data_IF_856491735568
#
_entry.id   IF_856491735568
#
_cell.length_a   1.000
_cell.length_b   1.000
_cell.length_c   1.000
_cell.angle_alpha   90.00
_cell.angle_beta   90.00
_cell.angle_gamma   90.00
#
_symmetry.space_group_name_H-M   'P 1'
#
loop_
_entity.id
_entity.type
_entity.pdbx_description
1 polymer ?
#
# COMPACT_ATOMS: atom_id res chain seq x y z
N UNK A 1 11.34 -13.63 -2.11
CA UNK A 1 9.83 -12.87 -2.97
C UNK A 1 9.02 -12.62 -1.60
N UNK A 2 8.54 -11.39 -0.71
CA UNK A 2 8.04 -11.43 0.00
C UNK A 2 6.42 -10.40 -0.14
N UNK A 3 5.87 -10.38 0.91
CA UNK A 3 4.75 -9.77 0.38
C UNK A 3 4.40 -9.14 2.25
N UNK A 4 3.98 -7.73 1.95
CA UNK A 4 3.32 -7.11 3.14
C UNK A 4 2.15 -6.55 2.98
N UNK A 5 1.54 -6.90 4.08
CA UNK A 5 0.01 -7.08 4.15
C UNK A 5 -1.00 -5.86 5.06
N UNK A 6 -1.02 -4.52 4.57
CA UNK A 6 -1.69 -3.64 5.91
C UNK A 6 -3.33 -3.59 5.40
N UNK A 7 -3.83 -3.99 6.76
CA UNK A 7 -5.15 -4.39 6.56
C UNK A 7 -5.69 -2.92 7.47
N UNK A 8 -7.12 -2.47 7.13
CA UNK A 8 -7.10 -1.33 7.62
C UNK A 8 -6.46 -0.13 7.57
N UNK A 9 -5.59 -0.09 6.59
CA UNK A 9 -4.11 1.33 6.06
C UNK A 9 -4.99 2.48 6.31
N UNK A 10 -6.19 3.28 6.18
CA UNK A 10 -6.63 4.40 6.50
C UNK A 10 -6.56 4.64 8.29
N UNK A 11 -5.92 3.38 9.39
CA UNK A 11 -5.55 3.46 10.26
C UNK A 11 -4.23 4.12 10.49
N UNK A 12 -3.41 3.16 9.88
CA UNK A 12 -1.89 3.67 9.63
C UNK A 12 -1.61 4.93 9.02
N UNK A 13 -2.23 5.50 7.92
CA UNK A 13 -2.02 6.63 7.21
C UNK A 13 -3.30 7.15 6.74
N UNK A 14 -3.60 8.01 7.51
CA UNK A 14 -4.75 9.11 7.66
C UNK A 14 -4.17 10.09 6.56
N UNK A 15 -4.97 10.99 6.14
CA UNK A 15 -4.95 11.85 5.16
C UNK A 15 -4.02 13.14 6.49
N UNK A 16 -2.92 13.89 6.49
CA UNK A 16 -2.39 14.88 7.17
C UNK A 16 -3.18 15.94 8.05
N UNK A 17 -2.90 16.19 8.61
CA UNK A 17 -3.63 17.20 9.78
C UNK A 17 -4.86 16.82 10.13
N UNK A 18 -5.24 15.17 10.25
CA UNK A 18 -6.44 14.68 11.21
C UNK A 18 -6.52 14.90 12.41
N UNK A 19 -5.01 14.91 13.01
CA UNK A 19 -5.07 14.91 14.20
C UNK A 19 -3.78 16.02 15.05
N UNK A 20 -4.17 16.48 15.96
CA UNK A 20 -3.20 17.19 16.50
C UNK A 20 -2.00 17.35 16.95
N UNK A 21 -1.50 15.99 17.28
CA UNK A 21 -0.20 15.64 17.87
C UNK A 21 0.83 15.48 16.68
N UNK A 22 0.52 15.64 15.35
CA UNK A 22 1.40 15.55 14.24
C UNK A 22 1.96 13.64 14.50
N UNK A 23 1.63 13.41 15.24
CA UNK A 23 2.49 11.89 15.40
C UNK A 23 1.84 11.36 14.33
N UNK A 24 1.33 11.25 13.74
CA UNK A 24 0.16 10.17 12.50
C UNK A 24 1.09 10.66 11.18
N UNK A 25 0.89 11.80 11.13
CA UNK A 25 2.08 12.21 10.06
C UNK A 25 3.30 12.63 9.70
N UNK A 26 4.40 12.33 10.51
CA UNK A 26 5.40 11.25 11.04
C UNK A 26 5.36 9.95 10.60
N UNK A 27 4.63 9.10 10.69
CA UNK A 27 4.41 7.79 10.17
C UNK A 27 3.98 7.60 8.79
N UNK A 28 3.11 8.58 8.57
CA UNK A 28 2.75 8.70 6.96
C UNK A 28 4.05 8.98 6.08
N UNK A 29 4.74 10.16 6.34
CA UNK A 29 6.20 10.56 5.95
C UNK A 29 7.52 9.28 6.12
N UNK A 30 7.25 8.91 7.02
CA UNK A 30 7.90 7.39 7.10
C UNK A 30 7.43 6.52 5.88
N UNK A 31 6.32 5.84 5.91
CA UNK A 31 5.63 5.14 4.96
C UNK A 31 5.78 5.59 3.76
N UNK A 32 5.88 6.30 3.17
CA UNK A 32 6.85 7.05 1.91
C UNK A 32 7.74 6.94 1.77
N UNK A 33 8.79 7.30 2.43
CA UNK A 33 9.99 7.01 2.30
C UNK A 33 10.74 6.10 2.51
N UNK A 34 10.08 4.69 2.73
CA UNK A 34 9.91 3.72 2.43
C UNK A 34 9.42 2.93 1.23
N UNK A 35 7.99 3.48 0.36
CA UNK A 35 7.96 3.13 -0.84
C UNK A 35 8.50 3.75 -1.42
N UNK A 36 9.25 4.62 -1.32
CA UNK A 36 10.07 5.31 -2.54
C UNK A 36 11.23 4.57 -2.11
N UNK A 37 11.81 4.14 -1.28
CA UNK A 37 13.07 3.40 -1.37
C UNK A 37 12.91 1.83 -2.09
N UNK A 38 11.59 1.12 -1.71
CA UNK A 38 11.20 -0.05 -2.72
C UNK A 38 11.39 0.13 -3.73
N UNK A 39 10.60 1.60 -4.23
CA UNK A 39 10.70 1.97 -6.00
C UNK A 39 12.05 1.35 -6.28
N UNK A 40 12.89 2.43 -5.78
CA UNK A 40 14.09 2.19 -6.62
C UNK A 40 15.02 0.64 -6.71
N UNK A 41 14.79 -0.08 -5.75
CA UNK A 41 14.92 -1.67 -5.52
C UNK A 41 14.43 -2.48 -7.11
N UNK A 42 13.32 -2.08 -7.12
CA UNK A 42 12.75 -2.76 -7.92
C UNK A 42 12.96 -2.19 -9.80
N UNK A 43 13.81 -0.77 -10.12
CA UNK A 43 14.13 -0.19 -11.11
C UNK A 43 15.33 -0.60 -11.60
N UNK A 44 16.45 -1.07 -10.39
CA UNK A 44 17.70 -1.04 -10.91
C UNK A 44 18.15 -2.45 -10.78
N UNK A 45 17.96 -2.94 -12.58
CA UNK A 45 18.96 -4.07 -12.57
C UNK A 45 20.27 -4.24 -12.57
N UNK A 46 20.36 -2.89 -12.76
CA UNK A 46 22.31 -2.37 -12.49
C UNK A 46 22.64 -1.20 -11.44
N UNK A 47 22.45 -0.88 -10.40
CA UNK A 47 22.68 -0.24 -9.64
C UNK A 47 23.38 -1.02 -8.41
N UNK A 48 24.57 -0.94 -7.78
CA UNK A 48 25.66 -1.67 -7.46
C UNK A 48 25.49 -1.60 -5.94
N UNK A 49 24.60 -0.04 -5.51
CA UNK A 49 24.62 0.54 -3.93
C UNK A 49 23.98 -0.26 -3.03
N UNK A 50 23.38 -1.33 -3.66
CA UNK A 50 22.58 -2.70 -2.88
C UNK A 50 22.75 -3.59 -3.97
N UNK A 51 23.73 -4.31 -3.83
CA UNK A 51 23.80 -5.81 -4.34
C UNK A 51 22.73 -6.85 -4.15
N UNK A 52 21.76 -6.90 -4.08
CA UNK A 52 20.77 -7.86 -3.67
C UNK A 52 20.54 -8.53 -4.63
N UNK A 53 21.12 -9.70 -4.22
CA UNK A 53 20.47 -10.98 -5.18
C UNK A 53 19.03 -11.10 -5.71
N UNK A 54 18.96 -11.12 -6.86
CA UNK A 54 17.05 -11.78 -7.80
C UNK A 54 16.02 -12.45 -6.85
N UNK A 55 16.18 -11.76 -5.59
CA UNK A 55 15.61 -12.43 -4.72
C UNK A 55 14.60 -11.49 -3.70
N UNK A 56 15.04 -10.22 -3.78
CA UNK A 56 14.35 -9.36 -2.90
C UNK A 56 13.29 -8.49 -3.26
N UNK A 57 12.27 -9.21 -4.09
CA UNK A 57 11.42 -8.58 -4.76
C UNK A 57 9.91 -8.77 -3.29
N UNK A 58 10.29 -7.52 -3.05
CA UNK A 58 8.49 -7.05 -1.77
C UNK A 58 7.44 -6.53 -2.42
N UNK A 59 6.20 -7.15 -2.63
CA UNK A 59 5.18 -6.89 -2.63
C UNK A 59 4.31 -6.64 -1.70
N UNK A 60 3.77 -5.09 -1.58
CA UNK A 60 2.92 -4.39 -0.56
C UNK A 60 1.65 -4.07 -1.28
N UNK A 61 0.69 -4.62 -0.56
CA UNK A 61 -0.78 -4.71 -0.49
C UNK A 61 -1.21 -4.13 0.39
N UNK A 62 -2.30 -3.16 0.10
CA UNK A 62 -2.54 -2.24 1.38
C UNK A 62 -4.59 -2.42 1.25
N UNK A 63 -5.37 -2.64 2.41
CA UNK A 63 -6.47 -3.24 2.33
C UNK A 63 -7.33 -1.93 2.75
N UNK A 64 -7.86 -1.22 2.41
CA UNK A 64 -9.35 -0.38 3.37
C UNK A 64 -10.59 -0.02 3.06
N UNK A 65 -11.39 0.28 3.31
CA UNK A 65 -13.04 0.02 3.57
C UNK A 65 -13.49 1.35 3.02
N UNK A 66 -12.11 2.47 3.45
CA UNK A 66 -12.43 4.20 3.66
C UNK A 66 -11.60 4.64 2.77
N UNK A 67 -11.50 4.55 1.58
CA UNK A 67 -10.34 4.77 0.31
C UNK A 67 -9.64 6.42 0.37
N UNK A 68 -11.02 7.80 0.99
CA UNK A 68 -11.69 9.14 0.82
C UNK A 68 -10.76 9.33 1.98
N UNK A 69 -9.97 8.52 3.20
CA UNK A 69 -9.31 8.61 4.59
C UNK A 69 -7.74 8.45 4.61
N UNK A 70 -7.29 7.90 3.62
CA UNK A 70 -5.77 7.64 2.91
C UNK A 70 -5.16 9.27 2.40
N UNK A 71 -4.21 8.82 3.01
CA UNK A 71 -3.25 10.61 2.34
C UNK A 71 -2.87 9.72 0.78
N UNK A 72 -3.29 11.11 -0.04
CA UNK A 72 -3.29 10.99 -1.58
C UNK A 72 -2.07 10.95 -2.15
N UNK A 73 -0.54 11.41 -1.07
CA UNK A 73 0.53 10.99 -1.94
C UNK A 73 1.00 9.66 -1.11
N UNK A 74 0.41 8.86 -0.58
CA UNK A 74 0.65 7.30 -1.01
C UNK A 74 0.29 6.54 -2.29
N UNK A 75 -1.32 7.43 -2.24
CA UNK A 75 -1.62 6.80 -3.87
C UNK A 75 -0.95 7.11 -5.31
N UNK A 76 0.00 8.12 -5.34
CA UNK A 76 0.49 8.21 -6.12
C UNK A 76 1.62 7.10 -7.22
N UNK A 77 1.68 7.44 -8.67
CA UNK A 77 2.38 6.32 -9.71
C UNK A 77 4.29 6.45 -8.61
N UNK A 78 4.09 4.96 -8.62
CA UNK A 78 5.13 4.57 -8.05
C UNK A 78 5.30 4.11 -6.88
N UNK A 79 4.41 4.30 -5.48
CA UNK A 79 3.57 3.79 -4.44
C UNK A 79 2.75 2.59 -4.30
N UNK A 80 2.17 3.20 -3.98
CA UNK A 80 0.32 2.24 -4.08
C UNK A 80 -0.58 2.83 -5.38
N UNK A 81 0.34 2.33 -6.47
CA UNK A 81 -0.42 3.21 -8.05
C UNK A 81 -1.32 2.35 -8.61
N UNK A 82 -1.26 0.74 -8.45
CA UNK A 82 -2.46 -0.13 -8.30
C UNK A 82 -3.62 -0.07 -7.53
N UNK A 83 -4.77 0.18 -7.86
CA UNK A 83 -5.93 0.62 -7.28
C UNK A 83 -7.13 -1.16 -7.81
N UNK A 84 -7.71 -1.77 -7.00
CA UNK A 84 -8.36 -2.54 -7.32
C UNK A 84 -9.68 -2.42 -6.42
N UNK A 85 -10.77 -2.17 -7.03
CA UNK A 85 -12.11 -1.78 -6.25
C UNK A 85 -12.59 -3.70 -6.22
N UNK A 86 -12.89 -3.49 -4.93
CA UNK A 86 -13.91 -5.23 -4.37
C UNK A 86 -15.30 -4.44 -4.21
N UNK A 87 -16.10 -5.15 -4.99
CA UNK A 87 -17.57 -4.45 -4.23
C UNK A 87 -18.47 -5.47 -3.89
N UNK A 88 -19.32 -5.49 -4.16
CA UNK A 88 -20.55 -6.15 -3.24
C UNK A 88 -20.63 -7.22 -4.49
N UNK A 89 -20.77 -8.97 -3.98
CA UNK A 89 -21.41 -9.82 -4.94
C UNK A 89 -22.86 -9.17 -5.43
N UNK A 90 -22.84 -9.76 -7.38
CA UNK A 90 -23.74 -8.62 -7.88
C UNK A 90 -24.97 -9.74 -7.92
N UNK A 91 -24.27 -10.86 -8.57
CA UNK A 91 -24.79 -12.19 -8.91
C UNK A 91 -25.23 -13.07 -7.51
N UNK A 92 -26.44 -14.01 -7.73
CA UNK A 92 -27.08 -15.01 -7.11
C UNK A 92 -26.03 -16.06 -6.78
N UNK A 93 -25.20 -16.16 -7.90
CA UNK A 93 -24.22 -17.17 -7.80
C UNK A 93 -22.87 -17.31 -6.96
N UNK A 94 -22.23 -15.60 -7.43
CA UNK A 94 -21.05 -15.14 -6.73
C UNK A 94 -21.96 -15.44 -5.06
N UNK A 95 -22.90 -14.96 -4.46
CA UNK A 95 -23.51 -14.79 -3.20
C UNK A 95 -23.57 -15.92 -2.79
N UNK A 96 -24.12 -16.98 -3.52
CA UNK A 96 -24.08 -18.61 -2.91
C UNK A 96 -22.57 -19.37 -2.98
N UNK A 97 -21.81 -19.00 -3.95
CA UNK A 97 -20.47 -19.43 -3.75
C UNK A 97 -19.93 -18.78 -2.15
N UNK A 98 -20.29 -17.68 -1.94
CA UNK A 98 -19.84 -17.58 -0.32
C UNK A 98 -20.23 -18.24 0.72
N UNK A 99 -21.72 -18.68 0.46
CA UNK A 99 -22.04 -19.47 1.46
C UNK A 99 -22.06 -21.74 1.63
N UNK A 100 -21.50 -21.36 0.51
CA UNK A 100 -21.25 -23.05 0.20
C UNK A 100 -19.34 -23.01 0.69
#
# INVERSE_FOLDING_TARGET
>A
PSILLFDEFEALAPKRGSDNTGVTDRVVNQLLTFLDGVEQIRRNDNDTFCSGSSSDQVYIIAVTSRPDRVDPALLRPGRLDKHIYVGYPETVSERIDIMS
#
